data_IF_287510938351
#
_entry.id   IF_287510938351
#
_cell.length_a   1.000
_cell.length_b   1.000
_cell.length_c   1.000
_cell.angle_alpha   90.00
_cell.angle_beta   90.00
_cell.angle_gamma   90.00
#
_symmetry.space_group_name_H-M   'P 1'
#
loop_
_entity.id
_entity.type
_entity.pdbx_description
1 polymer ?
#
# COMPACT_ATOMS: atom_id res chain seq x y z
N UNK A 1 13.87 16.11 1.76
CA UNK A 1 14.66 14.74 2.05
C UNK A 1 13.44 14.01 1.96
N UNK A 2 13.30 13.10 0.44
CA UNK A 2 12.42 12.01 1.02
C UNK A 2 12.60 10.95 1.88
N UNK A 3 11.92 10.65 2.96
CA UNK A 3 11.88 9.86 3.73
C UNK A 3 10.73 8.92 3.71
N UNK A 4 11.17 7.17 3.93
CA UNK A 4 9.95 6.20 3.91
C UNK A 4 10.37 5.45 3.86
N UNK A 5 9.70 4.19 4.89
CA UNK A 5 9.52 3.01 5.31
C UNK A 5 8.62 2.02 4.22
N UNK A 6 9.48 1.14 3.86
CA UNK A 6 8.70 0.05 3.21
C UNK A 6 8.71 -1.80 4.22
N UNK A 7 8.01 -2.28 4.00
CA UNK A 7 7.77 -3.53 5.04
C UNK A 7 6.86 -4.36 4.82
N UNK A 8 7.50 -5.80 4.11
CA UNK A 8 6.37 -6.48 3.63
C UNK A 8 5.84 -7.41 5.39
N UNK A 9 4.64 -7.35 5.71
CA UNK A 9 4.38 -8.44 6.69
C UNK A 9 3.12 -9.33 6.54
N UNK A 10 3.85 -10.71 6.86
CA UNK A 10 2.80 -11.53 7.02
C UNK A 10 1.77 -12.07 8.02
N UNK A 11 0.44 -11.60 7.48
CA UNK A 11 -0.35 -12.27 8.95
C UNK A 11 -1.26 -13.45 8.26
N UNK A 12 -1.88 -14.41 8.97
CA UNK A 12 -2.27 -15.36 8.97
C UNK A 12 -1.33 -16.01 7.38
N UNK A 13 -2.83 -16.11 6.10
CA UNK A 13 -2.39 -16.37 4.55
C UNK A 13 -2.44 -14.93 4.16
N UNK A 14 -2.29 -13.73 4.45
CA UNK A 14 -2.42 -12.42 4.04
C UNK A 14 -1.27 -11.66 4.04
N UNK A 15 -0.47 -11.47 2.76
CA UNK A 15 0.76 -10.72 2.92
C UNK A 15 0.26 -8.77 2.89
N UNK A 16 1.01 -8.09 3.80
CA UNK A 16 0.48 -6.84 3.76
C UNK A 16 1.93 -6.06 3.70
N UNK A 17 1.80 -5.32 2.34
CA UNK A 17 2.70 -4.21 2.21
C UNK A 17 2.89 -3.11 3.08
N UNK A 18 3.09 -2.46 4.03
CA UNK A 18 3.26 -1.56 4.47
C UNK A 18 4.37 -0.12 3.56
N UNK A 19 3.48 0.55 3.57
CA UNK A 19 4.42 1.70 2.92
C UNK A 19 4.20 3.13 3.53
N UNK A 20 5.33 3.67 3.80
CA UNK A 20 5.95 5.35 4.83
C UNK A 20 6.11 5.85 4.05
N UNK A 21 5.62 7.39 3.77
CA UNK A 21 6.03 8.59 2.91
C UNK A 21 5.65 9.59 3.62
N UNK A 22 7.20 10.64 3.92
CA UNK A 22 6.52 11.95 4.11
C UNK A 22 6.39 12.79 2.88
N UNK A 23 4.92 13.45 2.84
CA UNK A 23 4.83 14.63 1.82
C UNK A 23 4.46 15.95 2.39
N UNK A 24 6.20 16.35 2.04
CA UNK A 24 6.50 17.48 2.38
C UNK A 24 6.09 18.74 1.42
N UNK A 25 5.35 18.45 0.58
CA UNK A 25 4.52 19.43 -0.53
C UNK A 25 2.86 19.57 0.16
N UNK A 26 2.59 18.52 0.87
CA UNK A 26 1.47 18.73 1.15
C UNK A 26 1.14 18.89 3.08
N UNK A 27 2.80 18.75 3.77
CA UNK A 27 3.10 18.67 5.10
C UNK A 27 2.44 17.48 5.53
N UNK A 28 2.60 16.43 5.37
CA UNK A 28 1.80 14.85 5.60
C UNK A 28 2.50 13.99 5.86
N UNK A 29 2.63 13.03 7.21
CA UNK A 29 3.28 11.81 7.27
C UNK A 29 2.50 10.65 6.73
N UNK A 30 2.33 10.36 5.73
CA UNK A 30 1.38 9.17 5.21
C UNK A 30 1.86 7.91 5.35
N UNK A 31 1.28 6.68 6.02
CA UNK A 31 1.10 5.51 5.93
C UNK A 31 0.14 4.81 4.89
N UNK A 32 0.25 3.83 4.00
CA UNK A 32 -0.52 3.16 3.42
C UNK A 32 -0.40 1.60 3.26
N UNK A 33 -1.10 0.81 3.33
CA UNK A 33 -1.22 -0.17 3.51
C UNK A 33 -1.46 -1.37 2.00
N UNK A 34 -1.02 -1.85 2.02
CA UNK A 34 -1.28 -2.73 0.41
C UNK A 34 -1.50 -3.89 0.64
N UNK A 35 -2.20 -4.57 0.06
CA UNK A 35 -2.78 -6.43 0.03
C UNK A 35 -2.96 -6.77 -1.82
N UNK A 36 -1.77 -7.61 -2.10
CA UNK A 36 -1.84 -7.68 -3.57
C UNK A 36 -2.13 -6.88 -4.80
N UNK A 37 -1.25 -5.76 -4.40
CA UNK A 37 -1.16 -4.48 -5.11
C UNK A 37 -2.93 -3.59 -5.24
N UNK A 38 -3.65 -3.99 -4.16
CA UNK A 38 -4.79 -3.32 -3.60
C UNK A 38 -4.62 -1.93 -2.36
N UNK A 39 -4.71 -1.23 -2.82
CA UNK A 39 -4.86 -0.46 -1.38
C UNK A 39 -5.77 -0.63 -0.16
N UNK A 40 -5.60 -1.34 0.95
CA UNK A 40 -7.18 -1.65 1.70
C UNK A 40 -6.89 -0.19 2.87
N UNK A 41 -6.12 0.55 3.21
CA UNK A 41 -6.31 1.68 3.82
C UNK A 41 -5.03 2.84 4.21
N UNK A 42 -4.95 3.80 4.47
CA UNK A 42 -4.00 4.81 5.22
C UNK A 42 -4.62 5.27 6.05
N UNK A 43 -3.57 5.55 6.74
CA UNK A 43 -3.36 6.03 7.81
C UNK A 43 -2.63 7.95 7.50
N UNK A 44 -3.16 9.19 7.99
CA UNK A 44 -2.33 10.06 7.14
C UNK A 44 -2.18 11.18 8.70
N UNK A 45 -1.47 11.44 8.64
CA UNK A 45 -1.40 12.40 9.51
C UNK A 45 -0.55 13.90 9.17
N UNK A 46 -1.35 14.84 8.94
CA UNK A 46 -0.83 16.41 8.95
C UNK A 46 -0.46 17.11 10.30
N UNK A 47 0.68 17.71 9.83
CA UNK A 47 1.76 18.28 10.36
C UNK A 47 1.67 19.83 10.31
N UNK A 48 1.00 20.40 9.06
CA UNK A 48 0.71 21.46 9.07
C UNK A 48 0.32 22.52 10.18
N UNK A 49 -0.36 22.25 10.79
CA UNK A 49 -0.66 22.96 12.23
C UNK A 49 0.50 22.94 12.65
N UNK A 50 1.36 21.99 13.11
CA UNK A 50 2.90 22.20 14.26
C UNK A 50 3.83 22.79 13.27
N UNK A 51 3.08 23.34 11.99
CA UNK A 51 4.20 24.32 11.53
C UNK A 51 4.76 25.77 11.68
N UNK A 52 3.00 26.00 12.46
CA UNK A 52 3.15 27.67 12.43
C UNK A 52 4.30 28.10 13.58
N UNK A 53 5.13 27.37 14.11
CA UNK A 53 5.59 27.68 15.48
C UNK A 53 7.05 27.28 15.83
N UNK A 54 7.16 25.85 15.29
CA UNK A 54 8.50 25.26 15.78
C UNK A 54 9.13 24.50 14.69
N UNK A 55 10.42 24.72 14.48
CA UNK A 55 11.13 23.93 13.18
C UNK A 55 10.83 22.30 13.43
N UNK A 56 10.11 22.22 12.78
CA UNK A 56 9.77 20.33 12.53
C UNK A 56 11.00 19.93 11.88
N UNK A 57 12.09 19.41 12.51
CA UNK A 57 13.23 18.69 11.74
C UNK A 57 12.85 17.69 11.34
N UNK A 58 14.06 17.52 10.26
CA UNK A 58 13.63 16.01 9.59
C UNK A 58 13.99 15.10 10.57
N UNK A 59 14.47 14.89 11.36
CA UNK A 59 14.59 14.08 12.39
C UNK A 59 13.80 13.39 13.25
N UNK A 60 12.93 14.77 13.78
CA UNK A 60 11.95 14.86 13.99
C UNK A 60 10.27 14.03 13.25
N UNK A 61 10.29 14.57 12.00
CA UNK A 61 9.23 13.81 11.43
C UNK A 61 9.64 12.74 11.07
N UNK A 62 10.95 12.20 10.57
CA UNK A 62 10.85 10.60 10.50
C UNK A 62 10.49 9.65 11.57
N UNK A 63 11.11 10.45 12.77
CA UNK A 63 10.60 9.68 13.87
C UNK A 63 9.63 9.57 14.37
N UNK A 64 8.67 10.61 13.78
CA UNK A 64 7.32 10.67 14.09
C UNK A 64 6.15 9.12 13.05
N UNK A 65 7.01 9.31 11.45
CA UNK A 65 6.96 8.16 10.42
C UNK A 65 7.05 6.58 10.82
N UNK A 66 8.54 7.03 11.72
CA UNK A 66 8.94 5.44 11.85
C UNK A 66 8.01 4.62 12.71
N UNK A 67 7.54 5.47 14.26
CA UNK A 67 6.73 5.43 15.09
C UNK A 67 5.27 5.00 14.34
N UNK A 68 4.50 5.95 13.67
CA UNK A 68 3.47 6.02 12.96
C UNK A 68 3.62 3.96 12.21
N UNK A 69 4.66 4.13 11.33
CA UNK A 69 4.83 2.76 10.32
C UNK A 69 5.18 1.80 11.30
N UNK A 70 5.57 2.11 12.67
CA UNK A 70 5.48 0.73 13.92
C UNK A 70 4.64 0.40 14.00
N UNK A 71 3.73 1.33 14.33
CA UNK A 71 2.52 0.87 15.38
C UNK A 71 1.58 0.25 14.19
N UNK A 72 1.75 0.16 12.56
CA UNK A 72 0.62 -0.10 12.03
C UNK A 72 1.29 -1.70 11.69
N UNK A 73 2.26 -2.19 11.52
CA UNK A 73 3.18 -3.27 11.66
C UNK A 73 2.71 -4.40 12.73
N UNK A 74 2.75 -3.34 13.61
CA UNK A 74 2.19 -4.14 15.41
C UNK A 74 0.28 -4.57 15.12
N UNK A 75 -0.35 -3.55 14.36
CA UNK A 75 -1.59 -3.52 14.19
C UNK A 75 -2.01 -4.53 13.18
N UNK A 76 -1.65 -4.69 12.30
CA UNK A 76 -1.31 -6.01 11.26
C UNK A 76 -0.97 -7.38 12.19
N UNK A 77 0.20 -7.06 12.65
CA UNK A 77 0.29 -8.68 13.74
C UNK A 77 -0.82 -9.20 14.87
N UNK A 78 -1.39 -8.26 15.49
CA UNK A 78 -2.04 -8.11 16.38
C UNK A 78 -3.77 -8.65 15.42
N UNK A 79 -3.78 -8.41 14.03
CA UNK A 79 -5.28 -8.26 13.41
C UNK A 79 -5.99 -7.25 13.69
N UNK A 80 -5.53 -6.20 14.32
CA UNK A 80 -6.69 -4.98 14.67
C UNK A 80 -5.88 -4.07 13.37
N UNK A 81 -5.73 -4.16 12.24
CA UNK A 81 -5.12 -3.27 11.21
C UNK A 81 -6.38 -2.08 11.40
N UNK A 82 -7.58 -2.46 11.33
CA UNK A 82 -8.85 -1.40 10.99
C UNK A 82 -9.10 -0.60 12.16
N UNK A 83 -8.33 -0.79 13.25
CA UNK A 83 -8.60 0.00 14.13
C UNK A 83 -7.79 1.45 14.43
N UNK A 84 -6.37 1.36 13.33
CA UNK A 84 -5.60 2.32 13.28
C UNK A 84 -5.26 2.80 11.84
N UNK A 85 -6.07 2.45 10.60
CA UNK A 85 -6.27 3.02 9.59
C UNK A 85 -7.44 3.80 9.56
N UNK A 86 -7.38 5.35 8.64
CA UNK A 86 -8.67 6.06 8.81
C UNK A 86 -9.68 5.50 7.89
N UNK A 87 -11.03 5.31 8.86
CA UNK A 87 -11.94 4.21 8.28
C UNK A 87 -12.63 4.52 6.93
N UNK A 88 -11.89 5.62 6.02
CA UNK A 88 -13.07 5.98 5.24
C UNK A 88 -12.87 4.58 3.97
N UNK A 89 -11.51 4.38 3.84
CA UNK A 89 -11.02 3.21 3.02
C UNK A 89 -10.97 1.70 3.14
N UNK A 90 -10.77 1.63 4.91
CA UNK A 90 -10.78 0.30 5.24
C UNK A 90 -12.05 -0.77 4.75
N UNK A 91 -13.05 -0.58 4.99
CA UNK A 91 -14.15 -1.40 5.15
C UNK A 91 -15.06 -2.21 3.67
N UNK A 92 -14.53 -0.78 2.64
CA UNK A 92 -14.87 -1.79 1.55
C UNK A 92 -14.01 -2.60 1.14
N UNK A 93 -12.58 -1.93 1.09
CA UNK A 93 -11.66 -2.84 0.25
C UNK A 93 -11.40 -4.31 1.41
N UNK A 94 -11.22 -4.51 2.49
CA UNK A 94 -11.06 -5.50 2.94
C UNK A 94 -12.09 -6.72 2.61
N UNK A 95 -13.35 -5.99 2.60
CA UNK A 95 -14.63 -6.90 2.46
C UNK A 95 -14.44 -7.57 0.80
N UNK A 96 -14.11 -6.44 -0.39
CA UNK A 96 -14.03 -7.09 -1.38
C UNK A 96 -12.63 -8.26 -1.48
N UNK A 97 -11.77 -7.87 -0.79
CA UNK A 97 -10.53 -9.13 -0.65
C UNK A 97 -10.92 -10.52 0.41
N UNK A 98 -12.14 -10.40 0.90
CA UNK A 98 -12.69 -11.86 1.65
C UNK A 98 -13.19 -12.04 0.45
N UNK A 99 -14.06 -11.41 -0.07
CA UNK A 99 -14.75 -12.20 -1.55
C UNK A 99 -14.43 -12.71 -2.84
N UNK A 100 -12.91 -12.27 -2.59
CA UNK A 100 -11.80 -12.74 -4.28
C UNK A 100 -11.25 -14.18 -3.32
N UNK A 101 -10.95 -14.22 -2.33
CA UNK A 101 -10.37 -15.54 -1.62
C UNK A 101 -11.25 -16.67 -1.77
N UNK A 102 -12.46 -16.60 -1.92
CA UNK A 102 -13.86 -17.65 -2.31
C UNK A 102 -13.71 -17.64 -3.69
N UNK A 103 -12.99 -17.21 -4.47
CA UNK A 103 -13.41 -17.58 -6.31
C UNK A 103 -12.16 -18.27 -6.57
N UNK A 104 -10.90 -18.57 -5.75
CA UNK A 104 -9.41 -18.78 -6.13
C UNK A 104 -9.28 -20.39 -5.77
N UNK A 105 -10.44 -20.96 -5.65
CA UNK A 105 -10.73 -22.07 -5.23
C UNK A 105 -11.32 -23.43 -5.96
N UNK A 106 -12.34 -22.98 -7.22
CA UNK A 106 -13.29 -23.52 -7.78
C UNK A 106 -12.18 -23.39 -9.52
N UNK A 107 -10.65 -23.63 -9.91
CA UNK A 107 -10.15 -23.73 -11.03
C UNK A 107 -9.16 -24.63 -11.31
N UNK A 108 -9.00 -25.46 -10.62
CA UNK A 108 -7.50 -26.29 -10.83
C UNK A 108 -8.53 -28.22 -11.12
N UNK A 109 -8.95 -27.60 -11.91
CA UNK A 109 -9.78 -29.36 -12.83
C UNK A 109 -9.88 -29.45 -13.94
N UNK A 110 -8.84 -30.06 -14.71
CA UNK A 110 -9.22 -30.38 -16.17
C UNK A 110 -8.94 -29.77 -17.25
N UNK A 111 -8.02 -29.48 -18.03
CA UNK A 111 -7.69 -29.94 -19.47
C UNK A 111 -6.39 -29.48 -20.25
N UNK A 112 -5.85 -30.24 -20.58
CA UNK A 112 -5.29 -31.02 -21.76
C UNK A 112 -4.24 -29.90 -22.07
N UNK A 113 -3.21 -30.37 -22.07
CA UNK A 113 -2.27 -30.19 -23.27
C UNK A 113 -2.26 -29.38 -24.85
N UNK A 114 -1.78 -28.77 -24.99
CA UNK A 114 -1.72 -27.52 -25.87
C UNK A 114 -0.47 -26.71 -26.25
N UNK A 115 0.39 -27.08 -26.70
CA UNK A 115 1.59 -26.34 -28.07
C UNK A 115 1.34 -24.87 -28.21
N UNK A 116 1.13 -23.88 -28.05
CA UNK A 116 1.32 -22.56 -29.08
C UNK A 116 2.54 -21.56 -28.67
N UNK A 117 3.37 -21.38 -29.36
CA UNK A 117 4.44 -20.30 -29.53
C UNK A 117 3.66 -19.03 -30.29
N UNK A 118 4.35 -17.92 -30.07
CA UNK A 118 3.52 -16.43 -29.97
C UNK A 118 3.60 -15.61 -31.67
N UNK A 119 2.64 -14.58 -31.96
CA UNK A 119 2.94 -14.05 -32.81
C UNK A 119 2.30 -12.59 -32.31
N UNK A 120 2.93 -11.60 -32.78
CA UNK A 120 2.59 -10.25 -32.62
C UNK A 120 1.53 -9.74 -32.95
N UNK A 121 1.03 -8.27 -32.62
CA UNK A 121 0.38 -7.68 -33.38
C UNK A 121 0.51 -5.72 -32.33
N UNK A 122 0.94 -4.74 -33.10
CA UNK A 122 0.46 -3.40 -32.38
C UNK A 122 1.58 -2.47 -32.11
N UNK A 123 2.16 -2.35 -33.03
CA UNK A 123 2.48 -1.16 -33.67
C UNK A 123 2.16 0.20 -32.91
N UNK A 124 3.62 1.36 -32.38
CA UNK A 124 3.44 2.73 -32.39
C UNK A 124 4.97 3.26 -33.33
N UNK A 125 4.76 3.78 -33.79
CA UNK A 125 5.30 4.68 -34.80
C UNK A 125 5.97 5.99 -34.31
N UNK A 126 7.34 6.13 -33.63
CA UNK A 126 7.81 7.67 -33.77
C UNK A 126 8.17 8.44 -34.54
N UNK A 127 7.76 9.22 -35.67
CA UNK A 127 8.28 10.04 -36.73
C UNK A 127 9.14 10.98 -35.71
N UNK A 128 10.21 11.35 -36.33
CA UNK A 128 10.84 13.25 -36.16
C UNK A 128 11.71 12.90 -35.43
N UNK A 129 12.96 13.49 -35.77
CA UNK A 129 13.15 14.20 -36.93
C UNK A 129 14.24 15.23 -36.95
N UNK A 130 15.28 15.74 -37.99
CA UNK A 130 16.08 16.71 -38.43
C UNK A 130 17.51 16.21 -38.16
#
# INVERSE_FOLDING_TARGET
MIFGFNTDVKHDDTVYHVQSEAREGEMLLQTQVFVRGRCVGKRANSYADKGAGSNFSDQQKEQILRDQHRLVLDSIRDGRLSDVLDKRDTTETLAAIKELDRGWFQGAGSAAHGSFRPSGCGSLLYSGGY
#
